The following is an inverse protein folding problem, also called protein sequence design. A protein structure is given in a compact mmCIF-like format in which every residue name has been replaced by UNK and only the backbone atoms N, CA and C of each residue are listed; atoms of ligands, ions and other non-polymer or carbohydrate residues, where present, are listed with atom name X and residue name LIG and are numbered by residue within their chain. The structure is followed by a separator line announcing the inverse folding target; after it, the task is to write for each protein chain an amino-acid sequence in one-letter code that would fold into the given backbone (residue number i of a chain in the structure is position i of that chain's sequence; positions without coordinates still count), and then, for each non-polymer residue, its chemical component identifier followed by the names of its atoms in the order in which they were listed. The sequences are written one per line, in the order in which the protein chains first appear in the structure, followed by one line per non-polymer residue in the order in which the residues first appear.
data_IF_066071511720
#
_entry.id   IF_066071511720
#
_cell.length_a   1.000
_cell.length_b   1.000
_cell.length_c   1.000
_cell.angle_alpha   90.00
_cell.angle_beta   90.00
_cell.angle_gamma   90.00
#
_symmetry.space_group_name_H-M   'P 1'
#
loop_
_entity.id
_entity.type
_entity.pdbx_description
1 polymer ?
#
# COMPACT_ATOMS: atom_id res chain seq x y z
N UNK A 1 -21.26 -16.75 20.01
CA UNK A 1 -20.63 -17.11 20.99
C UNK A 1 -21.07 -17.21 22.36
N UNK A 2 -21.55 -15.71 22.75
CA UNK A 2 -22.66 -15.86 23.64
C UNK A 2 -23.47 -16.97 23.84
N UNK A 3 -24.72 -16.02 22.60
CA UNK A 3 -25.92 -16.92 22.58
C UNK A 3 -25.58 -18.71 22.15
N UNK A 4 -24.29 -19.16 22.32
CA UNK A 4 -23.91 -20.56 21.68
C UNK A 4 -23.13 -21.37 22.40
N UNK A 5 -23.29 -20.37 23.92
CA UNK A 5 -22.36 -21.00 25.09
C UNK A 5 -20.64 -21.57 24.57
N UNK A 6 -20.66 -20.55 23.44
CA UNK A 6 -18.61 -21.02 22.88
C UNK A 6 -17.81 -20.05 23.80
N UNK A 7 -16.57 -21.26 24.53
CA UNK A 7 -15.62 -20.62 25.15
C UNK A 7 -14.96 -19.28 24.31
N UNK A 8 -14.73 -18.21 25.13
CA UNK A 8 -13.86 -16.98 24.47
C UNK A 8 -12.52 -16.68 24.72
N UNK A 9 -11.36 -16.65 24.57
CA UNK A 9 -9.95 -16.17 24.94
C UNK A 9 -9.42 -15.15 24.48
N UNK A 10 -9.44 -14.73 25.45
CA UNK A 10 -9.30 -13.23 25.29
C UNK A 10 -8.18 -12.50 25.49
N UNK A 11 -6.79 -11.50 24.51
CA UNK A 11 -5.78 -11.74 25.14
C UNK A 11 -5.81 -9.76 25.98
N UNK A 12 -5.29 -9.36 26.45
CA UNK A 12 -5.24 -7.85 26.83
C UNK A 12 -4.38 -7.16 25.47
N UNK A 13 -3.39 -7.58 24.86
CA UNK A 13 -2.67 -7.03 23.86
C UNK A 13 -2.27 -7.90 23.50
N UNK A 14 -2.10 -7.46 22.00
CA UNK A 14 -1.71 -8.67 20.99
C UNK A 14 -0.16 -9.13 21.27
N UNK A 15 0.33 -10.40 20.30
CA UNK A 15 1.66 -10.60 20.46
C UNK A 15 1.53 -11.67 19.52
N UNK A 16 2.61 -11.29 19.05
CA UNK A 16 2.73 -12.29 17.38
C UNK A 16 3.49 -13.42 18.03
N UNK A 17 4.57 -13.29 18.90
CA UNK A 17 5.36 -14.63 19.13
C UNK A 17 4.60 -15.63 20.01
N UNK A 18 3.54 -14.71 20.49
CA UNK A 18 2.44 -15.66 21.84
C UNK A 18 1.25 -16.48 20.83
N UNK A 19 0.95 -15.79 19.50
CA UNK A 19 -0.11 -16.47 19.09
C UNK A 19 -1.02 -17.88 19.18
N UNK A 20 -0.07 -18.84 18.37
CA UNK A 20 0.24 -19.75 18.41
C UNK A 20 0.21 -20.95 18.93
N UNK A 21 1.18 -20.54 20.31
CA UNK A 21 1.37 -21.39 21.29
C UNK A 21 0.10 -21.33 22.59
N UNK A 22 -0.76 -19.81 22.47
CA UNK A 22 -1.39 -19.78 23.09
C UNK A 22 -2.79 -20.19 22.69
N UNK A 23 -3.02 -20.51 21.50
CA UNK A 23 -4.15 -21.24 20.61
C UNK A 23 -4.22 -22.75 20.90
N UNK A 24 -2.83 -23.23 21.11
CA UNK A 24 -2.89 -24.22 21.84
C UNK A 24 -2.60 -24.72 23.31
N UNK A 25 -2.37 -23.72 24.12
CA UNK A 25 -2.28 -23.74 25.19
C UNK A 25 -3.78 -23.44 25.84
N UNK A 26 -4.75 -23.00 25.25
CA UNK A 26 -5.95 -22.87 25.37
C UNK A 26 -7.13 -23.88 24.41
N UNK A 27 -6.51 -25.01 23.63
CA UNK A 27 -7.35 -25.67 23.05
C UNK A 27 -8.44 -24.51 21.94
N UNK A 28 -7.76 -23.84 21.79
CA UNK A 28 -8.61 -22.94 20.50
C UNK A 28 -9.13 -23.93 19.59
N UNK A 29 -10.40 -24.12 18.93
CA UNK A 29 -10.40 -24.31 17.59
C UNK A 29 -10.29 -23.11 16.03
N UNK A 30 -10.97 -22.33 16.88
CA UNK A 30 -11.22 -21.16 15.50
C UNK A 30 -10.52 -19.76 16.04
N UNK A 31 -9.47 -19.31 15.43
CA UNK A 31 -8.61 -17.78 15.76
C UNK A 31 -9.30 -16.92 14.89
N UNK A 32 -9.45 -15.70 15.64
CA UNK A 32 -9.81 -14.46 14.81
C UNK A 32 -8.57 -13.63 14.26
N UNK A 33 -8.44 -13.13 12.93
CA UNK A 33 -7.36 -12.26 12.04
C UNK A 33 -7.86 -10.97 12.05
N UNK A 34 -6.53 -10.19 11.95
CA UNK A 34 -6.93 -8.84 10.97
C UNK A 34 -5.65 -9.24 10.03
N UNK A 35 -5.51 -9.06 8.38
CA UNK A 35 -4.37 -8.59 8.19
C UNK A 35 -3.09 -8.57 8.42
N UNK A 36 -2.97 -7.40 8.88
CA UNK A 36 -1.89 -6.92 9.82
C UNK A 36 -1.09 -7.87 10.73
N UNK A 37 -2.02 -8.58 11.71
CA UNK A 37 -2.22 -9.09 12.20
C UNK A 37 -1.22 -10.76 11.67
N UNK A 38 -1.63 -11.30 10.60
CA UNK A 38 -0.67 -11.98 9.71
C UNK A 38 0.36 -12.01 9.56
N UNK A 39 0.91 -10.79 9.05
CA UNK A 39 2.04 -10.46 8.70
C UNK A 39 3.17 -10.30 9.96
N UNK A 40 2.65 -9.74 11.13
CA UNK A 40 3.17 -9.64 11.91
C UNK A 40 3.42 -11.26 12.61
N UNK A 41 2.37 -11.75 13.02
CA UNK A 41 3.38 -13.56 13.04
C UNK A 41 3.69 -14.12 11.84
N UNK A 42 3.80 -13.99 10.36
CA UNK A 42 4.26 -14.66 9.71
C UNK A 42 6.38 -13.73 9.68
N UNK A 43 6.42 -12.78 10.00
CA UNK A 43 7.28 -12.47 10.13
C UNK A 43 8.43 -12.77 11.52
N UNK A 44 7.39 -13.43 12.67
CA UNK A 44 8.45 -14.61 13.84
C UNK A 44 8.54 -15.41 13.31
N UNK A 45 10.05 -15.61 13.80
CA UNK A 45 10.65 -17.05 13.32
C UNK A 45 10.28 -18.24 13.77
N UNK A 46 10.20 -19.19 13.04
CA UNK A 46 9.55 -20.68 12.97
C UNK A 46 10.09 -21.55 14.40
N UNK A 47 9.26 -21.90 14.77
CA UNK A 47 9.22 -22.63 15.93
C UNK A 47 8.02 -23.90 16.46
N UNK A 48 8.25 -25.03 17.25
CA UNK A 48 7.13 -25.93 17.60
C UNK A 48 6.07 -25.60 17.10
N UNK A 49 6.09 -25.07 18.25
CA UNK A 49 4.45 -24.28 18.65
C UNK A 49 2.88 -23.52 17.06
N UNK A 50 4.22 -23.21 16.22
CA UNK A 50 3.98 -22.87 15.16
C UNK A 50 2.34 -23.87 14.70
N UNK A 51 2.88 -25.20 14.68
CA UNK A 51 1.72 -26.44 14.53
C UNK A 51 0.96 -27.15 15.53
N UNK A 52 1.13 -27.17 16.84
CA UNK A 52 0.57 -27.67 17.94
C UNK A 52 -0.54 -27.21 18.39
N UNK A 53 -1.20 -26.79 17.74
CA UNK A 53 -2.47 -26.04 17.53
C UNK A 53 -3.45 -26.77 16.88
N UNK A 54 -4.74 -27.20 17.33
CA UNK A 54 -6.33 -27.60 17.14
C UNK A 54 -7.19 -26.86 16.14
N UNK A 55 -6.46 -25.49 15.63
CA UNK A 55 -7.31 -24.78 15.02
C UNK A 55 -7.48 -25.69 13.33
N UNK A 56 -9.18 -25.62 13.70
CA UNK A 56 -9.69 -25.91 12.02
C UNK A 56 -9.92 -24.67 10.87
N UNK A 57 -10.40 -23.47 11.39
CA UNK A 57 -9.93 -22.51 11.22
C UNK A 57 -9.66 -21.28 11.71
N UNK A 58 -9.48 -20.27 10.72
CA UNK A 58 -9.00 -18.91 11.05
C UNK A 58 -9.91 -18.11 10.33
N UNK A 59 -10.93 -16.68 11.33
CA UNK A 59 -11.51 -16.15 10.30
C UNK A 59 -11.61 -14.40 10.40
N UNK A 60 -11.76 -13.71 9.49
CA UNK A 60 -11.31 -12.25 10.13
C UNK A 60 -11.18 -11.64 8.53
N UNK A 61 -10.40 -10.27 8.45
CA UNK A 61 -10.33 -9.93 7.13
C UNK A 61 -9.36 -8.99 6.81
N UNK A 62 -8.83 -8.60 5.46
CA UNK A 62 -7.44 -8.29 5.10
C UNK A 62 -6.17 -8.83 4.85
N UNK A 63 -6.60 -10.63 4.66
CA UNK A 63 -5.32 -11.03 4.48
C UNK A 63 -4.94 -10.95 3.07
N UNK A 64 -3.77 -10.83 3.08
CA UNK A 64 -3.33 -9.97 2.26
C UNK A 64 -2.44 -11.80 1.18
N UNK A 65 -3.09 -11.30 -0.17
CA UNK A 65 -3.17 -12.81 -1.41
C UNK A 65 -1.33 -13.25 -1.13
N UNK A 66 -0.29 -12.19 -0.99
CA UNK A 66 1.00 -12.62 -1.20
C UNK A 66 1.47 -13.16 -0.29
N UNK A 67 1.34 -13.36 0.77
CA UNK A 67 1.18 -14.02 2.71
C UNK A 67 0.16 -15.22 2.26
N UNK A 68 -0.64 -15.02 1.91
CA UNK A 68 -1.70 -16.31 2.75
C UNK A 68 -1.37 -17.45 2.44
N UNK A 69 -0.56 -18.24 1.46
CA UNK A 69 -0.11 -19.31 1.03
C UNK A 69 0.69 -19.87 1.80
N UNK A 70 2.22 -19.08 2.79
CA UNK A 70 3.05 -19.06 3.71
C UNK A 70 2.12 -19.11 4.56
N UNK A 71 1.65 -18.12 4.93
CA UNK A 71 0.39 -18.58 6.01
C UNK A 71 0.08 -19.63 6.55
N UNK A 72 -0.69 -19.88 4.99
CA UNK A 72 -1.70 -21.59 5.59
C UNK A 72 -1.06 -22.43 6.00
N UNK A 73 0.45 -22.45 5.19
CA UNK A 73 1.38 -23.81 4.81
C UNK A 73 2.35 -23.84 6.29
N UNK A 74 2.74 -22.59 6.72
CA UNK A 74 3.60 -22.46 7.80
C UNK A 74 2.86 -23.32 8.79
N UNK A 75 1.73 -22.60 9.26
CA UNK A 75 0.74 -22.84 10.37
C UNK A 75 -0.48 -24.08 10.30
N UNK A 76 -0.44 -24.29 8.84
CA UNK A 76 -1.14 -26.02 8.72
C UNK A 76 -2.43 -25.27 9.34
N UNK A 77 -3.14 -24.64 8.80
CA UNK A 77 -4.53 -23.54 8.93
C UNK A 77 -5.43 -24.26 7.69
N UNK A 78 -6.36 -25.45 8.40
CA UNK A 78 -7.28 -25.90 7.05
C UNK A 78 -8.04 -25.23 6.14
N UNK A 79 -8.26 -23.94 6.85
CA UNK A 79 -9.36 -22.88 6.50
C UNK A 79 -9.36 -21.84 6.81
N UNK A 80 -9.57 -20.49 6.01
CA UNK A 80 -9.18 -19.05 6.16
C UNK A 80 -10.33 -18.54 5.24
N UNK A 81 -11.35 -18.98 6.43
CA UNK A 81 -12.60 -17.87 6.72
C UNK A 81 -12.47 -16.12 6.33
N UNK A 82 -12.25 -15.62 5.30
CA UNK A 82 -12.09 -14.13 4.99
C UNK A 82 -13.44 -13.46 4.50
N UNK A 83 -14.09 -12.61 5.24
CA UNK A 83 -14.96 -11.69 4.89
C UNK A 83 -14.38 -10.71 4.61
N UNK A 84 -14.89 -9.83 3.59
CA UNK A 84 -15.52 -8.14 3.61
C UNK A 84 -16.22 -7.80 4.09
N UNK A 85 -16.29 -6.65 4.64
CA UNK A 85 -17.63 -5.73 4.90
C UNK A 85 -17.24 -4.32 5.67
N UNK A 86 -18.50 -3.50 5.45
CA UNK A 86 -17.44 -1.92 6.14
C UNK A 86 -18.98 -1.44 7.26
N UNK A 87 -18.51 -0.93 8.55
CA UNK A 87 -19.57 -0.39 9.19
C UNK A 87 -20.43 0.11 8.68
N UNK A 88 -20.34 0.91 7.73
CA UNK A 88 -21.42 1.22 7.29
C UNK A 88 -22.04 1.16 5.90
N UNK A 89 -21.46 0.06 5.38
CA UNK A 89 -21.49 -1.24 4.22
C UNK A 89 -23.29 -1.56 4.10
N UNK A 90 -24.11 -1.97 3.26
CA UNK A 90 -25.20 -2.52 3.55
C UNK A 90 -24.67 -3.83 2.95
N UNK A 91 -23.49 -4.59 2.61
CA UNK A 91 -23.32 -5.21 1.43
C UNK A 91 -22.06 -6.03 2.36
N UNK A 92 -21.80 -7.19 2.20
CA UNK A 92 -21.32 -8.40 3.45
C UNK A 92 -21.13 -8.97 2.31
N UNK A 93 -19.94 -9.83 2.16
CA UNK A 93 -19.27 -11.12 1.70
C UNK A 93 -18.42 -11.92 1.78
N UNK A 94 -18.68 -13.39 1.76
CA UNK A 94 -17.43 -13.92 2.84
C UNK A 94 -17.27 -15.63 1.64
N UNK A 95 -15.78 -15.61 1.92
CA UNK A 95 -15.41 -16.66 1.25
C UNK A 95 -15.53 -17.48 1.87
N UNK A 96 -16.50 -18.47 1.35
CA UNK A 96 -17.07 -19.60 2.25
C UNK A 96 -16.16 -21.11 1.71
N UNK A 97 -15.88 -21.27 0.41
CA UNK A 97 -15.28 -22.04 -0.06
C UNK A 97 -13.63 -22.12 0.03
N UNK A 98 -12.94 -21.20 0.34
CA UNK A 98 -11.38 -21.32 0.84
C UNK A 98 -11.13 -20.69 -0.31
N UNK A 99 -11.46 -20.65 -1.50
CA UNK A 99 -10.87 -19.80 -2.25
C UNK A 99 -9.57 -18.98 -1.89
N UNK A 100 -8.28 -19.34 -2.40
CA UNK A 100 -7.11 -18.44 -1.82
C UNK A 100 -7.43 -16.58 -2.69
N UNK A 101 -7.14 -15.71 -1.30
CA UNK A 101 -7.14 -14.50 -1.84
C UNK A 101 -8.36 -13.54 -2.37
N UNK A 102 -9.55 -14.69 -1.95
CA UNK A 102 -10.66 -14.14 -2.69
C UNK A 102 -11.60 -13.81 -0.99
N UNK A 103 -12.27 -12.72 -0.98
CA UNK A 103 -12.46 -11.50 -0.15
C UNK A 103 -13.91 -12.29 0.02
N UNK A 104 -14.64 -13.27 -0.61
CA UNK A 104 -15.90 -13.03 -1.40
C UNK A 104 -16.23 -13.92 -2.65
N UNK A 105 -18.09 -14.52 -2.35
CA UNK A 105 -18.22 -14.90 -3.57
C UNK A 105 -19.19 -14.67 -3.94
N UNK A 106 -20.24 -14.53 -4.95
CA UNK A 106 -21.49 -14.06 -5.80
C UNK A 106 -21.82 -14.76 -6.65
N UNK A 107 -22.63 -15.78 -6.69
CA UNK A 107 -23.01 -16.68 -7.58
C UNK A 107 -23.63 -16.35 -8.74
N UNK A 108 -23.15 -16.70 -9.84
CA UNK A 108 -23.21 -16.08 -11.43
C UNK A 108 -24.57 -16.47 -11.59
N UNK A 109 -24.69 -17.82 -10.81
CA UNK A 109 -25.99 -18.66 -12.08
C UNK A 109 -27.15 -17.83 -11.40
N UNK A 110 -27.16 -17.49 -9.74
CA UNK A 110 -27.91 -16.72 -9.23
C UNK A 110 -27.91 -15.06 -8.37
N UNK A 111 -27.49 -14.44 -8.92
CA UNK A 111 -27.35 -12.96 -8.93
C UNK A 111 -27.88 -12.29 -8.44
N UNK A 112 -29.28 -12.39 -8.35
CA UNK A 112 -30.57 -11.87 -7.42
C UNK A 112 -30.85 -11.84 -6.04
N UNK A 113 -30.30 -12.87 -5.82
CA UNK A 113 -30.68 -13.16 -4.57
C UNK A 113 -29.47 -12.79 -3.52
N UNK A 114 -28.27 -12.08 -3.93
CA UNK A 114 -27.92 -10.91 -3.23
C UNK A 114 -27.08 -9.98 -3.94
N UNK A 115 -27.97 -9.11 -3.89
CA UNK A 115 -28.32 -7.61 -4.66
C UNK A 115 -27.11 -7.14 -4.94
N UNK A 116 -25.88 -7.09 -4.80
CA UNK A 116 -24.49 -6.39 -5.03
C UNK A 116 -23.94 -6.64 -6.49
N UNK A 117 -23.24 -5.54 -6.50
CA UNK A 117 -22.32 -5.82 -8.33
C UNK A 117 -20.96 -5.05 -7.55
N UNK A 118 -20.32 -5.01 -9.12
CA UNK A 118 -19.12 -4.18 -9.75
C UNK A 118 -19.69 -3.17 -10.98
N UNK A 119 -19.65 -2.41 -10.63
CA UNK A 119 -19.91 -1.54 -11.65
C UNK A 119 -18.36 -0.74 -12.53
N UNK A 120 -18.71 -0.13 -13.42
CA UNK A 120 -17.41 0.68 -13.30
C UNK A 120 -17.53 1.96 -13.19
N UNK A 121 -16.23 2.24 -12.97
CA UNK A 121 -15.92 3.69 -12.94
C UNK A 121 -14.90 4.43 -13.28
N UNK A 122 -14.95 6.02 -13.41
CA UNK A 122 -13.53 6.58 -14.14
C UNK A 122 -12.29 6.62 -12.97
N UNK A 123 -10.99 5.84 -13.62
CA UNK A 123 -9.82 5.50 -12.83
C UNK A 123 -9.59 7.00 -11.95
N UNK A 124 -9.59 8.82 -12.31
CA UNK A 124 -9.45 9.54 -11.77
C UNK A 124 -10.52 10.43 -10.92
N UNK A 125 -11.87 10.19 -11.87
CA UNK A 125 -12.83 10.86 -10.57
C UNK A 125 -13.49 9.91 -9.98
N UNK A 126 -13.50 8.90 -9.88
CA UNK A 126 -14.01 7.77 -9.15
C UNK A 126 -15.59 7.69 -9.30
N UNK A 127 -16.12 8.38 -10.42
CA UNK A 127 -17.61 8.24 -10.78
C UNK A 127 -17.87 7.28 -11.81
N UNK A 128 -19.08 6.96 -11.57
CA UNK A 128 -19.87 6.31 -12.26
C UNK A 128 -19.94 6.01 -13.28
N UNK A 129 -19.14 4.60 -14.62
CA UNK A 129 -19.40 5.10 -16.07
C UNK A 129 -20.84 4.79 -16.50
N UNK A 130 -21.55 5.58 -17.15
CA UNK A 130 -23.21 5.39 -17.50
C UNK A 130 -23.21 5.02 -18.96
N UNK A 131 -24.07 4.05 -19.54
CA UNK A 131 -24.75 4.33 -20.69
C UNK A 131 -25.41 5.30 -21.65
N UNK A 132 -26.14 4.70 -22.95
CA UNK A 132 -26.64 6.13 -23.27
C UNK A 132 -28.16 6.06 -22.77
N UNK A 133 -28.46 4.94 -21.54
CA UNK A 133 -29.76 5.55 -20.77
C UNK A 133 -29.25 6.43 -19.74
N UNK A 134 -28.63 6.77 -19.10
CA UNK A 134 -27.62 7.35 -18.06
C UNK A 134 -27.68 5.90 -16.98
N UNK A 135 -27.72 4.97 -17.16
CA UNK A 135 -27.44 3.92 -16.26
C UNK A 135 -25.94 3.57 -15.86
N UNK A 136 -25.84 2.57 -14.40
CA UNK A 136 -24.00 2.18 -14.51
C UNK A 136 -23.94 1.22 -15.23
N UNK A 137 -22.50 1.11 -15.74
CA UNK A 137 -22.46 -0.08 -16.94
C UNK A 137 -21.60 -1.20 -15.60
N UNK A 138 -22.70 -2.40 -15.15
CA UNK A 138 -21.74 -3.55 -14.96
C UNK A 138 -20.67 -4.02 -15.47
N UNK A 139 -18.70 -4.37 -14.63
CA UNK A 139 -18.05 -4.95 -14.77
C UNK A 139 -17.89 -6.24 -15.36
N UNK A 140 -17.55 -6.63 -16.35
CA UNK A 140 -17.40 -8.22 -17.09
C UNK A 140 -16.24 -8.66 -15.91
N UNK A 141 -16.02 -9.96 -16.40
CA UNK A 141 -15.27 -10.86 -15.07
C UNK A 141 -13.52 -10.52 -15.25
N UNK A 142 -13.33 -10.11 -14.55
CA UNK A 142 -11.51 -10.27 -14.12
C UNK A 142 -11.62 -8.66 -14.38
N UNK A 143 -12.43 -7.57 -15.09
CA UNK A 143 -12.70 -6.36 -15.07
C UNK A 143 -12.65 -5.72 -13.42
N UNK A 144 -11.81 -4.37 -13.16
CA UNK A 144 -12.00 -4.16 -11.87
C UNK A 144 -13.34 -2.84 -12.01
N UNK A 145 -13.58 -2.68 -10.86
CA UNK A 145 -14.42 -2.25 -10.90
C UNK A 145 -14.91 -1.42 -9.43
N UNK A 146 -16.04 -0.47 -9.02
CA UNK A 146 -16.06 -0.21 -7.35
C UNK A 146 -17.21 -1.03 -7.33
N UNK A 147 -17.09 -1.89 -5.86
CA UNK A 147 -18.22 -2.66 -5.27
C UNK A 147 -18.92 -1.78 -4.91
N UNK A 148 -20.88 -2.22 -4.92
CA UNK A 148 -21.94 -1.91 -4.81
C UNK A 148 -23.07 -2.69 -4.31
N UNK A 149 -23.66 -2.25 -3.14
CA UNK A 149 -24.60 -2.86 -2.66
C UNK A 149 -26.23 -2.42 -2.56
N UNK A 150 -26.82 -2.63 -3.16
CA UNK A 150 -28.43 -2.04 -4.01
C UNK A 150 -29.32 -1.64 -2.18
N UNK A 151 -29.49 -0.48 -2.32
CA UNK A 151 -29.85 0.10 -1.36
C UNK A 151 -31.59 -0.53 -0.66
N UNK A 152 -31.75 -1.28 -0.01
CA UNK A 152 -33.26 -1.67 -0.05
C UNK A 152 -33.69 -1.03 1.29
N UNK A 153 -34.77 0.29 1.50
CA UNK A 153 -35.39 0.90 2.22
C UNK A 153 -35.94 -0.34 3.18
N UNK A 154 -36.05 -0.40 4.41
CA UNK A 154 -36.56 -1.17 5.70
C UNK A 154 -36.29 -2.57 5.69
N UNK A 155 -35.06 -3.01 4.88
CA UNK A 155 -34.23 -4.60 4.92
C UNK A 155 -32.94 -3.76 5.88
N UNK A 156 -33.10 -4.60 7.05
CA UNK A 156 -32.00 -4.32 7.90
C UNK A 156 -30.66 -4.71 7.64
N UNK A 157 -29.88 -5.24 6.43
CA UNK A 157 -28.87 -6.00 6.22
C UNK A 157 -28.57 -5.24 4.97
N UNK A 158 -29.70 -4.77 4.27
CA UNK A 158 -29.46 -4.13 2.72
C UNK A 158 -29.62 -2.02 3.07
N UNK A 159 -30.37 -1.89 4.03
CA UNK A 159 -30.78 -0.69 4.18
C UNK A 159 -29.20 0.42 4.26
N UNK A 160 -29.11 1.67 3.83
CA UNK A 160 -28.17 2.21 4.18
C UNK A 160 -28.85 3.15 4.88
N UNK A 161 -28.41 3.86 6.49
CA UNK A 161 -29.28 4.89 7.56
C UNK A 161 -28.76 6.05 6.92
N UNK A 162 -27.54 6.11 6.25
CA UNK A 162 -26.43 7.63 6.10
C UNK A 162 -25.73 7.69 7.38
N UNK A 163 -24.75 8.66 7.18
CA UNK A 163 -24.27 9.01 8.14
C UNK A 163 -24.47 10.66 8.89
N UNK A 164 -24.12 11.15 10.22
CA UNK A 164 -24.62 11.91 10.77
C UNK A 164 -24.62 13.30 9.71
N UNK A 165 -23.62 13.44 8.68
CA UNK A 165 -23.42 14.44 7.86
C UNK A 165 -24.43 13.67 6.56
N UNK A 166 -24.89 14.67 6.10
CA UNK A 166 -25.72 14.67 4.99
C UNK A 166 -25.40 14.88 3.15
N UNK A 167 -23.96 15.29 3.54
CA UNK A 167 -23.56 15.82 2.46
C UNK A 167 -22.72 14.64 2.52
N UNK A 168 -21.71 13.74 3.30
CA UNK A 168 -21.11 12.91 3.16
C UNK A 168 -21.83 11.49 3.05
N UNK A 169 -23.33 11.22 3.22
CA UNK A 169 -24.48 10.48 3.04
C UNK A 169 -24.59 10.13 0.91
N UNK A 170 -24.98 11.56 0.96
CA UNK A 170 -25.34 11.73 -0.98
C UNK A 170 -24.51 11.36 -1.48
N UNK A 171 -22.67 11.76 -0.75
CA UNK A 171 -21.37 11.30 -1.89
C UNK A 171 -21.55 9.03 -1.85
N UNK A 172 -22.07 8.51 -0.50
CA UNK A 172 -22.05 7.34 -1.09
C UNK A 172 -23.42 6.72 -1.15
N UNK A 173 -23.92 7.47 -1.92
CA UNK A 173 -25.20 7.05 -2.86
C UNK A 173 -25.09 7.20 -4.29
N UNK A 174 -24.96 6.33 -5.37
CA UNK A 174 -25.18 5.97 -6.60
C UNK A 174 -26.73 6.27 -6.50
N UNK A 175 -27.56 6.65 -7.47
CA UNK A 175 -28.82 6.87 -8.05
C UNK A 175 -28.81 5.87 -9.41
N UNK A 176 -29.65 5.54 -10.42
CA UNK A 176 -30.16 5.05 -11.68
C UNK A 176 -28.83 3.92 -11.87
N UNK A 177 -28.48 3.02 -11.42
CA UNK A 177 -27.70 2.06 -11.52
C UNK A 177 -27.89 0.92 -12.49
N UNK A 178 -29.39 0.39 -12.31
CA UNK A 178 -29.64 -0.67 -13.33
C UNK A 178 -30.76 -0.48 -13.56
N UNK A 179 -31.97 0.13 -13.11
CA UNK A 179 -32.48 0.60 -13.39
C UNK A 179 -33.16 2.25 -13.12
N UNK A 180 -33.81 2.73 -13.70
CA UNK A 180 -34.23 4.54 -13.27
C UNK A 180 -34.97 4.65 -11.80
N UNK A 181 -34.31 5.48 -10.71
CA UNK A 181 -35.00 5.42 -9.20
C UNK A 181 -33.89 4.58 -8.47
N UNK A 182 -33.29 3.69 -9.20
CA UNK A 182 -33.11 2.02 -8.37
C UNK A 182 -31.69 3.27 -7.05
N UNK A 183 -31.12 2.97 -6.40
CA UNK A 183 -30.35 3.25 -5.30
C UNK A 183 -29.38 2.26 -5.13
N UNK A 184 -27.74 2.31 -5.01
CA UNK A 184 -26.88 1.36 -4.47
C UNK A 184 -26.17 2.49 -3.41
N UNK A 185 -25.26 1.61 -2.34
CA UNK A 185 -24.06 2.63 -1.92
C UNK A 185 -22.94 2.09 -2.33
N UNK A 186 -21.76 2.91 -2.50
CA UNK A 186 -21.29 2.98 -3.40
C UNK A 186 -19.81 2.82 -2.00
N UNK A 187 -19.17 1.85 -1.81
CA UNK A 187 -18.29 1.49 -1.44
C UNK A 187 -17.14 2.37 -1.23
N UNK A 188 -16.41 2.52 -2.39
CA UNK A 188 -14.92 3.30 -2.57
C UNK A 188 -13.95 2.16 -3.00
N UNK A 189 -14.35 0.94 -2.61
CA UNK A 189 -13.50 -0.43 -3.01
C UNK A 189 -13.77 -0.60 -4.49
N UNK A 190 -12.52 -1.11 -4.86
CA UNK A 190 -12.41 -1.33 -5.75
C UNK A 190 -11.99 -3.10 -5.70
N UNK A 191 -12.91 -3.64 -6.32
CA UNK A 191 -13.18 -4.88 -6.79
C UNK A 191 -12.51 -6.09 -8.11
N UNK A 192 -12.39 -7.04 -8.39
CA UNK A 192 -12.69 -7.89 -9.69
C UNK A 192 -13.05 -8.96 -9.41
N UNK A 193 -13.88 -9.70 -9.89
CA UNK A 193 -14.81 -10.75 -10.12
C UNK A 193 -14.13 -11.58 -10.97
N UNK A 194 -13.98 -13.14 -10.38
CA UNK A 194 -13.64 -13.87 -11.87
C UNK A 194 -14.99 -14.61 -12.19
N UNK A 195 -14.49 -15.45 -13.37
CA UNK A 195 -15.95 -16.16 -14.04
C UNK A 195 -16.53 -17.11 -13.08
N UNK A 196 -15.88 -17.36 -12.30
CA UNK A 196 -17.01 -18.06 -11.40
C UNK A 196 -17.85 -17.34 -10.17
N UNK A 197 -17.35 -15.79 -9.74
CA UNK A 197 -18.18 -15.35 -9.16
C UNK A 197 -17.39 -15.21 -7.69
N UNK A 198 -15.94 -15.27 -7.44
CA UNK A 198 -15.08 -14.81 -6.65
C UNK A 198 -14.99 -13.64 -6.35
N UNK A 199 -14.68 -12.79 -5.48
CA UNK A 199 -14.29 -11.33 -5.67
C UNK A 199 -12.87 -11.54 -4.80
N UNK A 200 -12.33 -10.62 -5.36
CA UNK A 200 -11.09 -9.89 -5.08
C UNK A 200 -10.42 -8.55 -4.60
N UNK A 201 -10.00 -8.45 -3.53
CA UNK A 201 -9.97 -6.73 -3.59
C UNK A 201 -8.47 -6.57 -4.08
N UNK A 202 -8.55 -5.49 -4.94
CA UNK A 202 -7.84 -4.92 -5.63
C UNK A 202 -7.55 -3.28 -5.36
N UNK A 203 -8.04 -2.42 -4.97
CA UNK A 203 -7.38 -1.13 -3.98
C UNK A 203 -8.54 -0.36 -3.61
N UNK A 204 -8.16 0.39 -2.94
CA UNK A 204 -9.41 1.36 -3.07
C UNK A 204 -9.32 3.04 -3.91
N UNK A 205 -11.09 3.41 -4.01
CA UNK A 205 -10.96 4.87 -4.86
C UNK A 205 -10.18 5.89 -4.38
N UNK A 206 -9.53 6.71 -5.39
CA UNK A 206 -8.59 7.68 -5.07
C UNK A 206 -6.87 7.17 -4.26
N UNK A 207 -7.01 5.81 -3.60
CA UNK A 207 -5.62 5.33 -3.37
C UNK A 207 -4.90 4.99 -4.37
N UNK A 208 -5.18 4.51 -5.71
CA UNK A 208 -4.61 4.07 -6.69
C UNK A 208 -3.98 5.74 -7.52
N UNK A 209 -2.86 5.28 -7.95
CA UNK A 209 -2.30 6.15 -9.13
C UNK A 209 -1.96 6.26 -10.75
N UNK A 210 -1.80 7.10 -11.64
CA UNK A 210 -1.45 6.92 -12.70
C UNK A 210 0.19 7.42 -13.44
N UNK A 211 1.17 6.73 -13.68
CA UNK A 211 2.16 6.79 -13.83
C UNK A 211 2.27 6.27 -15.18
N UNK A 212 2.97 7.36 -16.18
CA UNK A 212 3.36 6.59 -17.86
C UNK A 212 2.47 6.09 -18.71
N UNK A 213 1.14 6.73 -18.55
CA UNK A 213 -0.09 6.18 -18.83
C UNK A 213 -0.97 5.01 -18.15
N UNK A 214 0.17 4.39 -17.57
CA UNK A 214 -0.70 3.25 -16.87
C UNK A 214 -1.05 3.66 -15.56
N UNK A 215 -2.19 2.77 -14.88
CA UNK A 215 -2.58 2.60 -13.37
C UNK A 215 -2.09 1.85 -12.25
N UNK A 216 -1.51 2.37 -11.18
CA UNK A 216 -0.87 1.46 -10.25
C UNK A 216 -1.14 1.41 -8.95
N UNK A 217 -1.29 0.34 -9.06
CA UNK A 217 -2.43 -0.14 -7.10
C UNK A 217 -1.12 0.16 -6.26
N UNK A 218 -1.16 1.47 -5.08
CA UNK A 218 -0.92 1.76 -4.22
C UNK A 218 -0.79 0.19 -3.25
N UNK A 219 -1.44 -0.58 -2.96
CA UNK A 219 -1.93 -1.65 -2.06
C UNK A 219 -0.97 -3.03 -2.63
N UNK A 220 -1.16 -3.14 -4.35
CA UNK A 220 -0.32 -4.02 -5.17
C UNK A 220 1.36 -4.00 -4.49
N UNK A 221 1.59 -2.32 -5.01
CA UNK A 221 2.85 -2.07 -4.85
C UNK A 221 3.16 -2.38 -3.44
N UNK A 222 2.86 -1.58 -2.18
CA UNK A 222 3.15 -2.20 -0.89
C UNK A 222 3.12 -3.50 -0.79
N UNK A 223 2.48 -4.09 -0.88
CA UNK A 223 2.37 -5.73 -0.44
C UNK A 223 3.69 -6.68 -1.52
N UNK A 224 4.25 -6.62 -2.53
CA UNK A 224 5.22 -6.79 -3.01
C UNK A 224 6.53 -5.91 -2.25
N UNK A 225 6.35 -4.94 -2.18
CA UNK A 225 7.82 -4.15 -1.85
C UNK A 225 8.16 -5.17 -0.05
N UNK A 226 6.82 -5.07 0.71
CA UNK A 226 6.91 -5.54 2.18
C UNK A 226 6.97 -6.99 1.96
N UNK A 227 6.91 -7.62 1.32
CA UNK A 227 7.62 -9.10 1.06
C UNK A 227 8.69 -9.28 0.85
N UNK A 228 9.84 -8.53 -0.56
CA UNK A 228 10.85 -8.19 -0.75
C UNK A 228 12.02 -7.95 0.80
N UNK A 229 11.09 -7.16 1.82
CA UNK A 229 12.24 -6.75 2.76
C UNK A 229 11.69 -7.26 4.27
N UNK A 230 11.76 -8.09 3.75
CA UNK A 230 11.20 -9.62 4.96
C UNK A 230 10.45 -8.93 6.34
N UNK A 231 8.71 -8.40 5.61
CA UNK A 231 7.65 -7.98 5.60
C UNK A 231 7.93 -6.55 6.52
N UNK A 232 8.78 -5.75 6.45
CA UNK A 232 8.55 -4.52 6.76
C UNK A 232 7.61 -3.64 6.70
N UNK A 233 7.20 -2.38 7.13
CA UNK A 233 5.83 -1.71 7.06
C UNK A 233 6.33 -0.74 6.19
N UNK A 234 5.03 -0.50 5.10
CA UNK A 234 5.47 -0.36 4.03
C UNK A 234 4.17 0.94 3.46
N UNK A 235 4.38 2.14 2.92
CA UNK A 235 3.43 2.92 2.25
C UNK A 235 3.83 3.61 1.08
N UNK A 236 2.65 3.62 0.30
CA UNK A 236 3.07 3.88 -1.16
C UNK A 236 1.75 4.59 -1.69
N UNK A 237 2.61 6.13 -2.64
CA UNK A 237 1.39 6.75 -2.86
C UNK A 237 2.45 7.28 -4.26
N UNK A 238 1.31 8.21 -4.85
CA UNK A 238 1.66 8.77 -5.91
C UNK A 238 2.31 10.72 -5.36
N UNK A 239 3.21 10.75 -5.97
CA UNK A 239 3.50 12.30 -6.32
C UNK A 239 3.80 12.81 -7.16
N UNK A 240 3.45 13.98 -7.54
CA UNK A 240 3.85 14.81 -8.55
C UNK A 240 5.00 15.19 -8.92
N UNK A 241 6.11 15.24 -10.36
CA UNK A 241 7.22 15.41 -10.92
C UNK A 241 6.68 16.55 -11.56
N UNK A 242 7.23 17.63 -11.74
CA UNK A 242 6.97 19.09 -12.53
C UNK A 242 7.14 18.86 -13.98
N UNK A 243 6.67 19.16 -14.90
CA UNK A 243 6.99 19.01 -16.19
C UNK A 243 6.61 17.09 -16.76
N UNK A 244 5.98 16.12 -15.84
CA UNK A 244 5.57 15.30 -16.22
C UNK A 244 4.58 14.99 -15.62
N UNK A 245 3.30 14.03 -16.82
CA UNK A 245 2.33 13.91 -16.85
C UNK A 245 1.98 12.63 -15.82
N UNK A 246 1.07 12.53 -14.79
CA UNK A 246 0.70 11.93 -13.97
C UNK A 246 1.47 11.87 -12.19
N UNK A 247 1.65 11.22 -11.87
CA UNK A 247 1.94 10.37 -10.75
C UNK A 247 2.98 9.66 -9.79
N UNK A 248 4.03 9.63 -9.87
CA UNK A 248 5.46 8.59 -10.07
C UNK A 248 4.80 8.22 -8.81
N UNK A 249 5.40 7.09 -8.71
CA UNK A 249 5.92 5.99 -7.16
C UNK A 249 6.53 6.51 -6.05
N UNK A 250 6.36 7.13 -4.67
CA UNK A 250 7.08 7.21 -4.12
C UNK A 250 6.47 5.69 -2.97
N UNK A 251 7.78 5.16 -1.88
CA UNK A 251 7.60 4.45 -1.17
C UNK A 251 8.29 4.72 0.38
N UNK A 252 7.40 5.16 1.46
CA UNK A 252 7.50 4.92 2.78
C UNK A 252 7.63 3.68 3.16
N UNK A 253 8.91 3.29 3.77
CA UNK A 253 9.47 2.09 4.37
C UNK A 253 9.73 2.58 6.06
N UNK A 254 9.31 1.77 6.78
CA UNK A 254 9.72 2.05 8.63
C UNK A 254 10.93 0.83 8.38
N UNK A 255 12.12 1.32 8.97
CA UNK A 255 12.77 0.61 8.80
C UNK A 255 13.60 1.10 10.92
N UNK A 256 13.32 1.23 12.10
CA UNK A 256 13.66 1.89 12.78
C UNK A 256 15.06 1.00 13.08
N UNK A 257 15.24 -0.24 12.98
CA UNK A 257 16.72 -0.66 13.18
C UNK A 257 17.61 -0.70 11.99
N UNK A 258 17.79 0.44 10.89
CA UNK A 258 18.18 0.20 10.39
C UNK A 258 18.82 -0.95 9.05
N UNK A 259 17.93 -2.14 9.46
CA UNK A 259 18.29 -3.54 8.69
C UNK A 259 18.02 -3.80 7.29
N UNK A 260 17.13 -2.41 6.36
CA UNK A 260 17.25 -2.36 5.02
C UNK A 260 18.20 -2.45 4.15
N UNK A 261 18.24 -3.47 3.27
CA UNK A 261 19.20 -3.80 1.91
C UNK A 261 18.47 -3.49 1.12
N UNK A 262 18.94 -2.20 0.53
CA UNK A 262 18.05 -1.37 -0.48
C UNK A 262 19.09 -2.28 -2.03
N UNK A 263 20.16 -3.12 -1.71
CA UNK A 263 20.18 -3.77 -3.10
C UNK A 263 19.28 -4.46 -3.09
N UNK A 264 18.89 -5.45 -2.33
CA UNK A 264 17.49 -6.45 -2.04
C UNK A 264 16.60 -5.90 -2.81
N UNK A 265 16.46 -4.95 -2.38
CA UNK A 265 15.03 -4.04 -2.51
C UNK A 265 14.95 -3.47 -3.90
N UNK A 266 16.10 -3.32 -4.54
CA UNK A 266 16.12 -2.66 -5.58
C UNK A 266 16.07 -3.80 -6.69
N UNK A 267 16.69 -5.17 -6.30
CA UNK A 267 16.95 -6.03 -7.67
C UNK A 267 15.45 -6.81 -7.13
N UNK A 268 15.30 -6.85 -6.20
CA UNK A 268 13.70 -7.88 -5.82
C UNK A 268 12.25 -6.41 -6.21
N UNK A 269 12.67 -5.61 -6.23
CA UNK A 269 11.38 -4.80 -6.96
C UNK A 269 11.04 -4.70 -8.58
N UNK A 270 12.68 -4.73 -9.08
CA UNK A 270 13.19 -4.67 -10.35
C UNK A 270 12.48 -6.40 -11.34
N UNK A 271 12.76 -7.31 -10.22
CA UNK A 271 12.28 -8.49 -11.01
C UNK A 271 10.65 -8.92 -10.59
N UNK A 272 10.02 -8.56 -9.75
CA UNK A 272 8.29 -8.34 -8.95
C UNK A 272 7.41 -7.83 -9.67
N UNK A 273 8.20 -6.13 -10.27
CA UNK A 273 6.97 -4.99 -10.45
C UNK A 273 7.57 -4.40 -12.15
N UNK A 274 6.61 -4.01 -13.16
CA UNK A 274 6.53 -3.72 -14.05
C UNK A 274 7.53 -2.05 -14.17
N UNK A 275 7.89 -1.49 -14.94
CA UNK A 275 8.46 -0.21 -14.64
C UNK A 275 7.86 0.66 -14.33
N UNK A 276 6.82 1.00 -14.88
CA UNK A 276 5.46 1.83 -14.58
C UNK A 276 5.23 1.41 -13.06
N UNK A 277 5.26 0.91 -12.39
CA UNK A 277 4.93 0.69 -10.95
C UNK A 277 5.96 0.28 -10.20
N UNK A 278 7.26 0.64 -10.09
CA UNK A 278 8.56 1.24 -9.40
C UNK A 278 8.43 2.09 -8.98
N UNK A 279 8.46 2.28 -7.67
CA UNK A 279 8.51 3.77 -6.76
C UNK A 279 9.63 3.59 -7.17
N UNK A 280 9.87 4.99 -7.73
CA UNK A 280 10.84 5.74 -8.05
C UNK A 280 11.79 6.62 -6.91
N UNK A 281 10.83 6.85 -6.05
CA UNK A 281 11.25 7.87 -4.59
C UNK A 281 11.31 6.52 -3.79
N UNK A 282 11.82 6.58 -2.62
CA UNK A 282 12.50 5.68 -1.32
C UNK A 282 12.70 6.69 -0.30
N UNK A 283 11.42 6.63 0.80
CA UNK A 283 11.80 7.30 1.95
C UNK A 283 11.81 6.23 3.18
N UNK A 284 13.17 6.46 3.90
CA UNK A 284 13.14 5.49 5.16
C UNK A 284 12.26 6.15 6.62
N UNK A 285 11.85 5.59 7.35
CA UNK A 285 11.43 5.96 8.71
C UNK A 285 11.61 5.28 9.78
N UNK A 286 12.23 6.02 10.55
CA UNK A 286 12.40 5.41 11.65
C UNK A 286 11.15 4.94 13.09
N UNK A 287 10.28 6.32 12.85
CA UNK A 287 9.03 6.41 13.76
C UNK A 287 7.53 6.17 13.07
N UNK A 288 6.62 5.86 13.11
CA UNK A 288 5.25 5.92 12.90
C UNK A 288 4.54 6.45 14.08
N UNK A 289 3.84 6.98 13.38
CA UNK A 289 2.36 8.04 14.71
C UNK A 289 0.86 6.79 14.18
N UNK A 290 1.02 5.63 14.72
CA UNK A 290 0.47 4.57 14.61
C UNK A 290 -1.26 5.17 15.73
N UNK A 291 -2.26 4.46 15.00
CA UNK A 291 -3.46 4.97 15.42
C UNK A 291 -4.50 3.53 15.92
N UNK A 292 -5.30 3.80 17.05
CA UNK A 292 -5.93 2.84 18.06
C UNK A 292 -6.36 1.61 17.26
N UNK A 293 -6.44 1.83 15.70
CA UNK A 293 -7.10 0.38 15.04
C UNK A 293 -5.90 -0.32 14.56
N UNK A 294 -4.63 -0.47 15.16
CA UNK A 294 -3.36 -0.99 14.11
C UNK A 294 -3.28 -0.41 12.84
N UNK A 295 -3.95 0.38 12.44
CA UNK A 295 -3.19 1.02 10.66
C UNK A 295 -2.48 2.09 10.88
N UNK A 296 -1.62 1.94 10.40
CA UNK A 296 -0.62 2.78 10.15
C UNK A 296 -1.40 4.37 9.90
N UNK A 297 -0.68 5.39 10.50
CA UNK A 297 -1.32 6.85 9.86
C UNK A 297 -1.91 6.68 8.86
N UNK A 298 -3.36 7.43 8.62
CA UNK A 298 -3.86 7.34 7.86
C UNK A 298 -3.15 8.11 6.04
N UNK A 299 -3.11 7.16 5.18
CA UNK A 299 -2.17 7.51 4.09
C UNK A 299 -2.45 9.25 3.64
N UNK A 300 -3.72 10.35 4.43
CA UNK A 300 -3.63 11.54 4.15
C UNK A 300 -2.80 11.77 5.01
N UNK A 301 -2.49 11.68 5.88
CA UNK A 301 -1.17 12.41 6.58
C UNK A 301 0.33 12.61 6.12
N UNK A 302 0.34 11.45 5.50
CA UNK A 302 1.53 11.01 5.19
C UNK A 302 1.99 12.06 3.71
N UNK A 303 0.55 11.81 2.51
CA UNK A 303 0.16 12.57 1.43
C UNK A 303 0.55 14.22 2.07
N UNK A 304 -0.10 14.88 3.46
CA UNK A 304 0.14 16.42 4.01
C UNK A 304 1.80 16.50 3.48
N UNK A 305 2.23 15.58 4.33
CA UNK A 305 3.89 15.49 3.92
C UNK A 305 4.68 15.75 2.78
N UNK A 306 3.43 15.79 1.45
CA UNK A 306 4.07 15.98 0.42
C UNK A 306 4.93 17.25 -0.03
N UNK A 307 6.10 16.93 -0.92
CA UNK A 307 6.75 18.01 -1.36
C UNK A 307 6.20 19.16 -2.38
N UNK A 308 6.28 20.30 -2.20
CA UNK A 308 6.86 20.82 -3.42
C UNK A 308 8.24 20.83 -4.19
N UNK A 309 8.30 20.04 -4.96
CA UNK A 309 9.59 20.37 -6.06
C UNK A 309 9.55 21.39 -6.71
N UNK A 310 10.28 22.55 -5.80
CA UNK A 310 10.94 23.52 -6.44
C UNK A 310 11.80 23.52 -7.16
N UNK A 311 12.20 23.94 -8.54
CA UNK A 311 12.91 23.59 -8.82
C UNK A 311 12.98 25.03 -10.05
N UNK A 312 13.77 26.06 -9.57
CA UNK A 312 13.58 27.46 -10.22
C UNK A 312 15.00 27.43 -11.03
N UNK A 313 14.57 26.56 -12.37
CA UNK A 313 15.87 27.19 -13.44
C UNK A 313 16.29 28.55 -14.14
N UNK A 314 17.31 28.92 -13.21
CA UNK A 314 17.56 30.28 -13.91
C UNK A 314 18.50 29.84 -15.26
N UNK A 315 17.51 30.78 -16.25
CA UNK A 315 18.24 30.19 -17.45
C UNK A 315 19.54 30.30 -17.98
N UNK A 316 20.56 29.70 -17.93
CA UNK A 316 21.12 29.37 -19.63
C UNK A 316 22.24 28.15 -19.08
N UNK A 317 21.76 27.27 -19.91
CA UNK A 317 22.44 26.44 -20.56
C UNK A 317 21.40 25.03 -20.62
N UNK A 318 21.35 24.34 -22.38
CA UNK A 318 20.34 23.34 -22.00
C UNK A 318 21.41 22.04 -22.16
N UNK A 319 21.30 20.65 -21.23
CA UNK A 319 21.65 19.85 -21.77
C UNK A 319 20.98 18.63 -19.95
N UNK A 320 21.02 19.13 -18.83
CA UNK A 320 20.29 18.11 -17.70
C UNK A 320 19.06 18.38 -17.64
N UNK A 321 18.13 17.59 -16.97
CA UNK A 321 17.08 17.32 -16.37
C UNK A 321 17.44 16.72 -15.11
N UNK A 322 17.75 17.11 -14.11
CA UNK A 322 18.09 16.71 -12.87
C UNK A 322 17.32 16.93 -11.68
N UNK A 323 15.68 15.70 -11.71
CA UNK A 323 14.98 16.24 -10.04
C UNK A 323 15.71 16.15 -8.91
N UNK A 324 15.51 17.42 -7.84
CA UNK A 324 16.55 17.42 -6.42
C UNK A 324 15.41 17.60 -5.55
N UNK A 325 15.14 16.72 -4.56
CA UNK A 325 14.43 16.52 -3.67
C UNK A 325 15.14 16.55 -2.47
N UNK A 326 15.19 17.20 -1.34
CA UNK A 326 16.02 17.44 -0.06
C UNK A 326 14.81 17.01 0.85
N UNK A 327 15.15 16.12 1.86
CA UNK A 327 15.08 16.82 3.37
C UNK A 327 15.08 14.98 3.96
N UNK A 328 15.91 15.08 5.45
CA UNK A 328 15.87 13.89 6.44
C UNK A 328 16.28 12.42 6.16
N UNK A 329 17.58 12.97 6.00
CA UNK A 329 18.49 11.82 6.06
C UNK A 329 19.17 10.70 5.26
N UNK A 330 18.39 10.20 4.17
CA UNK A 330 19.12 9.21 3.14
C UNK A 330 18.43 9.95 1.93
N UNK A 331 19.47 10.18 0.72
CA UNK A 331 19.27 10.27 -0.77
C UNK A 331 19.56 9.20 -1.51
N UNK A 332 19.04 8.71 -2.05
CA UNK A 332 19.70 7.64 -2.95
C UNK A 332 19.14 7.80 -4.42
N UNK A 333 19.84 7.88 -4.90
CA UNK A 333 19.78 8.14 -6.19
C UNK A 333 20.12 6.89 -6.98
N UNK A 334 19.05 6.63 -7.78
CA UNK A 334 19.51 5.93 -8.89
C UNK A 334 19.43 6.27 -10.74
N UNK A 335 20.00 6.48 -10.97
CA UNK A 335 20.29 7.31 -12.44
C UNK A 335 20.37 6.04 -13.13
N UNK A 336 19.43 6.04 -14.16
CA UNK A 336 19.37 4.92 -15.41
C UNK A 336 19.90 6.08 -16.45
N UNK A 337 21.03 5.81 -17.19
CA UNK A 337 21.49 6.42 -18.38
C UNK A 337 20.11 6.34 -19.38
N UNK A 338 20.22 7.48 -20.13
CA UNK A 338 19.45 7.80 -21.41
C UNK A 338 20.72 6.68 -22.44
N UNK A 339 20.25 6.35 -23.62
CA UNK A 339 20.62 5.71 -24.98
C UNK A 339 21.74 6.19 -25.34
N UNK A 340 22.29 7.60 -25.10
CA UNK A 340 23.24 8.68 -25.96
C UNK A 340 24.22 9.24 -25.30
N UNK A 341 24.17 8.80 -23.71
CA UNK A 341 25.19 9.44 -22.37
C UNK A 341 26.67 8.43 -23.23
N UNK A 342 27.31 9.05 -23.79
CA UNK A 342 29.00 8.26 -23.48
C UNK A 342 29.63 8.94 -22.48
N UNK A 343 29.35 9.29 -21.68
CA UNK A 343 30.49 10.52 -20.62
C UNK A 343 29.90 10.26 -19.40
N UNK A 344 30.22 10.33 -18.55
CA UNK A 344 29.71 10.01 -17.37
C UNK A 344 30.74 11.18 -16.10
N UNK A 345 29.97 12.18 -16.07
CA UNK A 345 30.37 13.04 -15.09
C UNK A 345 30.40 13.43 -13.62
N UNK A 346 30.84 13.16 -12.46
CA UNK A 346 30.56 13.26 -10.96
C UNK A 346 30.37 14.96 -11.03
N UNK A 347 28.98 14.91 -9.87
CA UNK A 347 28.70 16.15 -9.45
C UNK A 347 28.45 16.28 -7.75
N UNK A 348 29.51 17.39 -7.37
CA UNK A 348 29.36 16.70 -5.85
C UNK A 348 28.85 18.07 -5.00
N UNK A 349 27.34 18.32 -4.49
CA UNK A 349 27.15 19.02 -3.78
C UNK A 349 26.77 19.38 -2.59
N UNK A 350 27.57 20.49 -1.76
CA UNK A 350 27.85 21.21 -0.15
C UNK A 350 26.51 21.70 0.22
N UNK A 351 26.35 21.64 1.25
CA UNK A 351 24.81 21.71 1.53
C UNK A 351 25.15 23.47 3.23
N UNK A 352 25.17 24.34 2.49
CA UNK A 352 25.04 25.29 3.91
C UNK A 352 24.13 26.07 4.17
N UNK A 353 23.66 26.12 5.09
CA UNK A 353 22.27 26.39 5.76
C UNK A 353 22.76 28.13 6.72
N UNK A 354 22.24 29.04 5.45
CA UNK A 354 22.36 30.80 5.97
C UNK A 354 20.61 31.18 6.73
N UNK A 355 20.50 30.75 8.01
CA UNK A 355 19.58 31.73 8.69
C UNK A 355 19.43 32.92 9.12
N UNK A 356 18.44 33.59 7.84
CA UNK A 356 18.61 35.32 8.43
C UNK A 356 16.90 35.57 9.02
N UNK A 357 16.97 36.43 9.40
CA UNK A 357 16.03 37.20 10.35
C UNK A 357 14.99 36.77 10.12
N UNK A 358 14.42 36.89 9.04
CA UNK A 358 12.67 36.67 8.54
C UNK A 358 11.81 35.72 7.86
N UNK A 359 12.65 34.50 8.70
CA UNK A 359 12.11 32.59 9.34
C UNK A 359 11.45 32.45 7.74
N UNK A 360 12.24 32.56 6.18
CA UNK A 360 12.36 32.05 5.18
C UNK A 360 14.00 31.54 5.16
N UNK A 361 13.91 30.20 5.55
CA UNK A 361 15.22 29.20 5.30
C UNK A 361 15.37 29.39 3.84
N UNK A 362 16.87 29.79 3.28
CA UNK A 362 16.96 29.89 2.07
C UNK A 362 18.12 28.68 1.98
N UNK A 363 18.43 28.14 0.97
CA UNK A 363 19.21 26.72 0.64
C UNK A 363 19.96 27.46 -0.32
N UNK A 364 21.38 27.65 0.23
CA UNK A 364 22.50 27.60 -1.48
C UNK A 364 23.30 26.77 -1.34
N UNK A 365 23.18 26.55 -2.28
CA UNK A 365 23.81 24.93 -3.06
C UNK A 365 25.25 26.00 -3.87
N UNK A 366 26.94 25.39 -3.25
CA UNK A 366 27.25 25.68 -3.84
C UNK A 366 28.17 24.94 -4.46
N UNK A 367 28.98 24.99 -5.68
CA UNK A 367 29.44 24.15 -6.65
C UNK A 367 31.33 23.85 -6.14
N UNK A 368 31.96 22.66 -6.14
CA UNK A 368 33.03 22.74 -5.68
C UNK A 368 33.87 21.78 -6.38
N UNK A 369 33.61 21.18 -7.55
CA UNK A 369 34.90 19.87 -8.06
C UNK A 369 33.85 19.21 -8.78
N UNK A 370 34.91 18.79 -10.40
CA UNK A 370 34.51 17.94 -10.79
C UNK A 370 35.36 17.23 -11.45
N UNK A 371 35.68 15.54 -10.74
CA UNK A 371 36.34 14.72 -11.27
C UNK A 371 35.70 13.15 -12.08
N UNK A 372 36.95 13.09 -13.11
CA UNK A 372 36.48 11.59 -13.93
C UNK A 372 37.15 10.49 -13.62
N UNK A 373 36.10 9.87 -12.35
CA UNK A 373 35.76 8.47 -12.77
C UNK A 373 34.48 7.68 -12.06
N UNK A 374 34.80 6.37 -12.89
CA UNK A 374 33.56 5.48 -12.95
C UNK A 374 33.12 5.11 -11.24
N UNK A 375 32.74 5.66 -10.16
CA UNK A 375 32.43 5.36 -9.21
C UNK A 375 31.10 6.02 -9.02
N UNK A 376 30.21 5.09 -7.76
CA UNK A 376 28.98 5.88 -7.19
C UNK A 376 29.34 7.25 -6.37
N UNK A 377 28.18 7.89 -6.68
CA UNK A 377 27.90 8.84 -5.86
C UNK A 377 27.86 8.80 -4.34
N UNK A 378 28.67 9.66 -3.52
CA UNK A 378 28.71 9.14 -2.27
C UNK A 378 28.26 10.54 -1.62
N UNK A 379 27.25 10.82 -0.73
CA UNK A 379 27.25 12.44 -0.08
C UNK A 379 27.45 12.18 1.44
N UNK A 380 27.68 13.03 2.00
CA UNK A 380 28.46 13.00 3.38
C UNK A 380 27.33 13.56 4.07
N UNK A 381 27.20 13.55 5.41
CA UNK A 381 25.74 14.70 6.23
C UNK A 381 26.91 15.75 6.93
N UNK A 382 28.17 15.34 7.15
CA UNK A 382 29.68 16.34 8.26
C UNK A 382 30.47 16.15 7.63
N UNK A 383 31.38 16.20 8.13
CA UNK A 383 32.87 16.29 7.93
C UNK A 383 33.92 15.08 8.59
N UNK A 384 33.19 14.81 9.66
CA UNK A 384 33.53 13.80 10.63
C UNK A 384 33.14 12.50 9.64
N UNK A 385 31.87 12.02 8.83
CA UNK A 385 31.66 10.79 8.36
C UNK A 385 32.47 10.47 6.98
N UNK A 386 32.96 12.15 6.24
CA UNK A 386 34.02 12.18 5.38
C UNK A 386 34.99 11.59 6.10
N UNK A 387 35.60 12.38 6.93
CA UNK A 387 36.88 11.45 7.43
C UNK A 387 36.95 10.39 8.13
N UNK A 388 35.73 9.85 8.71
CA UNK A 388 35.52 8.59 9.01
C UNK A 388 35.90 7.10 7.46
N UNK A 389 35.17 7.97 6.84
CA UNK A 389 35.46 7.68 4.90
C UNK A 389 36.53 7.15 4.02
N UNK A 390 37.30 8.71 4.75
CA UNK A 390 38.62 8.76 3.61
C UNK A 390 39.09 7.90 4.66
N UNK A 391 39.63 7.79 6.25
CA UNK A 391 40.35 7.34 7.10
C UNK A 391 40.39 5.30 6.77
N UNK A 392 39.03 4.79 6.64
CA UNK A 392 38.37 3.34 6.26
C UNK A 392 38.73 3.41 4.80
N UNK A 393 38.89 3.95 3.56
CA UNK A 393 39.43 4.02 2.05
C UNK A 393 40.94 4.23 2.27
N UNK A 394 41.51 4.67 3.48
CA UNK A 394 43.06 4.54 3.42
C UNK A 394 43.70 3.58 3.99
N UNK A 395 42.67 3.00 4.99
CA UNK A 395 43.09 1.80 6.02
C UNK A 395 42.80 0.32 5.05
N UNK A 396 41.75 0.82 3.95
CA UNK A 396 41.54 -1.00 3.02
C UNK A 396 42.66 -0.95 1.76
N UNK A 397 42.93 0.67 1.63
CA UNK A 397 44.13 0.49 0.35
C UNK A 397 45.76 -0.39 1.12
N UNK A 398 45.83 -0.11 2.21
CA UNK A 398 47.37 -0.66 2.80
C UNK A 398 47.45 -2.35 3.15
N UNK A 399 46.38 -2.88 3.12
CA UNK A 399 45.76 -4.58 3.05
C UNK A 399 45.70 -5.31 1.94
#
# INVERSE_FOLDING_TARGET
MLLYGATLVIRKKFSASAYFSECSKYNCTVAQYIGEMCRYILAVPPKPTDTQHHLRMIYGNGLRPQIWSEFVERFKIPKVAEFYGATEGNANIVNVDNTMGAIGFVSRIIPSVYPISIIKVDPQSGEPIRDVKGLCIPCKPNEPGVFIGKIIPNNPSRAFLGYVDAEASKKKVVTDVFQKGDKAFLSGDILVADEFGNLFFKDRTGDTFRWKGENVSTSEVEAVLSNIISYKDVVVYGVEIRGQEGRAGMAAIFDPDGTLSLSLLAEGTKKALPFYARPIFIRILKKLDMTVATRMTTRNNIKKISFHVLVKLEEDKPRFSANIAVFQGVVINIIEPTENATTRQLMILQKEVETYDDGLDSVKINFIEEVDKPEPLIIFNNPEEKNAFVALRNFLQYR
#
